data_IF_971247642169
#
_entry.id   IF_971247642169
#
_cell.length_a   1.000
_cell.length_b   1.000
_cell.length_c   1.000
_cell.angle_alpha   90.00
_cell.angle_beta   90.00
_cell.angle_gamma   90.00
#
_symmetry.space_group_name_H-M   'P 1'
#
loop_
_entity.id
_entity.type
_entity.pdbx_description
1 polymer ?
#
# COMPACT_ATOMS: atom_id res chain seq x y z
N UNK A 1 11.93 6.37 -14.49
CA UNK A 1 11.16 5.43 -14.15
C UNK A 1 12.44 4.14 -14.01
N UNK A 2 13.35 4.06 -14.26
CA UNK A 2 14.33 2.85 -14.42
C UNK A 2 14.71 3.36 -12.40
N UNK A 3 14.39 4.11 -11.74
CA UNK A 3 15.16 4.46 -10.32
C UNK A 3 14.12 4.10 -8.94
N UNK A 4 12.44 4.19 -9.41
CA UNK A 4 11.91 3.60 -8.24
C UNK A 4 11.40 1.91 -8.34
N UNK A 5 11.98 0.90 -9.42
CA UNK A 5 12.13 0.15 -8.19
C UNK A 5 13.54 -0.69 -7.84
N UNK A 6 14.74 -0.12 -7.70
CA UNK A 6 16.14 0.03 -7.10
C UNK A 6 15.77 0.08 -5.39
N UNK A 7 15.20 0.89 -5.10
CA UNK A 7 14.80 1.14 -3.45
C UNK A 7 14.25 0.15 -2.91
N UNK A 8 13.22 -0.02 -3.40
CA UNK A 8 12.27 -0.99 -2.91
C UNK A 8 12.48 -2.37 -3.14
N UNK A 9 13.47 -2.60 -4.20
CA UNK A 9 13.63 -3.98 -4.78
C UNK A 9 14.99 -4.24 -3.56
N UNK A 10 15.83 -3.52 -3.31
CA UNK A 10 17.35 -3.67 -2.50
C UNK A 10 17.21 -4.66 -1.53
N UNK A 11 16.07 -4.78 -0.62
CA UNK A 11 16.20 -5.15 0.73
C UNK A 11 15.48 -7.11 1.04
N UNK A 12 15.43 -8.07 -0.21
CA UNK A 12 15.50 -9.29 -0.10
C UNK A 12 16.64 -10.01 0.74
N UNK A 13 15.77 -10.26 1.60
CA UNK A 13 16.79 -11.03 2.72
C UNK A 13 17.69 -12.15 2.10
N UNK A 14 18.99 -12.39 2.71
CA UNK A 14 20.05 -13.54 2.58
C UNK A 14 19.35 -15.10 2.85
N UNK A 15 19.88 -15.88 2.40
CA UNK A 15 19.49 -16.94 2.48
C UNK A 15 18.45 -17.74 3.20
N UNK A 16 18.32 -19.15 2.21
CA UNK A 16 18.38 -20.21 2.57
C UNK A 16 18.67 -21.52 1.70
N UNK A 17 19.66 -22.39 2.25
CA UNK A 17 20.30 -23.25 1.49
C UNK A 17 19.31 -24.37 1.42
N UNK A 18 19.36 -25.28 -0.11
CA UNK A 18 18.49 -26.52 0.12
C UNK A 18 19.42 -27.99 0.32
N UNK A 19 19.09 -28.33 0.98
CA UNK A 19 19.52 -29.81 1.30
C UNK A 19 18.59 -30.83 1.20
N UNK A 20 19.23 -31.59 -0.01
CA UNK A 20 17.95 -32.79 -0.47
C UNK A 20 18.01 -33.70 0.63
N UNK A 21 16.99 -34.41 0.08
CA UNK A 21 16.87 -36.03 0.14
C UNK A 21 15.61 -36.67 0.30
N UNK A 22 15.48 -38.13 -0.70
CA UNK A 22 14.25 -38.83 -0.69
C UNK A 22 13.66 -39.60 0.29
N UNK A 23 12.36 -40.13 0.40
CA UNK A 23 12.39 -41.02 0.69
C UNK A 23 10.43 -41.12 0.62
N UNK A 24 10.11 -42.17 0.18
CA UNK A 24 8.20 -42.74 -0.19
C UNK A 24 7.80 -43.26 1.11
N UNK A 25 7.27 -43.13 1.83
CA UNK A 25 6.40 -43.85 2.13
C UNK A 25 4.86 -43.63 2.52
N UNK A 26 3.77 -44.56 1.87
CA UNK A 26 2.62 -44.16 1.87
C UNK A 26 1.86 -44.61 3.42
N UNK A 27 1.27 -44.01 4.17
CA UNK A 27 0.18 -43.94 4.89
C UNK A 27 -0.95 -43.74 5.25
N UNK A 28 -1.92 -43.93 4.93
CA UNK A 28 -3.58 -43.19 4.61
C UNK A 28 -4.21 -42.86 6.04
N UNK A 29 -3.64 -41.79 6.67
CA UNK A 29 -4.55 -41.59 7.57
C UNK A 29 -6.03 -41.38 7.21
N UNK A 30 -6.85 -40.97 7.89
CA UNK A 30 -7.74 -40.24 7.58
C UNK A 30 -8.32 -38.98 8.06
N UNK A 31 -7.69 -37.77 7.73
CA UNK A 31 -7.20 -36.51 8.45
C UNK A 31 -9.22 -36.10 8.54
N UNK A 32 -9.57 -36.36 10.01
CA UNK A 32 -11.33 -35.01 10.48
C UNK A 32 -10.66 -33.53 9.95
N UNK A 33 -11.78 -32.74 9.35
CA UNK A 33 -11.44 -31.86 8.70
C UNK A 33 -11.07 -30.89 10.45
N UNK A 34 -10.06 -30.48 10.85
CA UNK A 34 -10.03 -29.53 11.06
C UNK A 34 -10.19 -28.07 10.99
N UNK A 35 -11.37 -27.42 10.94
CA UNK A 35 -11.92 -26.14 10.98
C UNK A 35 -10.66 -25.09 11.76
N UNK A 36 -9.48 -24.60 11.05
CA UNK A 36 -8.41 -24.10 11.82
C UNK A 36 -9.51 -22.67 11.87
N UNK A 37 -9.82 -22.76 13.65
CA UNK A 37 -10.17 -21.31 13.96
C UNK A 37 -9.17 -20.50 13.61
N UNK A 38 -9.58 -19.40 12.82
CA UNK A 38 -8.78 -18.02 12.38
C UNK A 38 -8.14 -17.72 13.40
N UNK A 39 -7.08 -17.85 13.53
CA UNK A 39 -5.92 -17.35 15.08
C UNK A 39 -6.70 -15.97 15.43
N UNK A 40 -7.29 -15.86 17.12
CA UNK A 40 -7.63 -14.34 17.22
C UNK A 40 -6.34 -13.24 16.36
N UNK A 41 -6.75 -12.24 15.57
CA UNK A 41 -6.24 -11.40 15.13
C UNK A 41 -5.37 -10.83 15.85
N UNK A 42 -3.60 -11.09 15.70
CA UNK A 42 -2.78 -10.62 17.16
C UNK A 42 -2.96 -9.05 16.98
N UNK A 43 -3.68 -8.45 18.03
CA UNK A 43 -3.89 -6.59 17.77
C UNK A 43 -3.03 -6.17 17.48
N UNK A 44 -3.10 -5.04 16.51
CA UNK A 44 -2.26 -4.86 15.70
C UNK A 44 -1.61 -3.61 16.83
N UNK A 45 -0.23 -3.60 16.73
CA UNK A 45 0.64 -2.38 17.80
C UNK A 45 0.09 -1.06 17.06
N UNK A 46 -0.28 0.00 18.13
CA UNK A 46 -0.41 1.33 18.09
C UNK A 46 0.18 2.13 16.48
N UNK A 47 2.15 1.59 16.31
CA UNK A 47 2.60 2.64 15.24
C UNK A 47 2.44 1.48 14.13
N UNK A 48 1.79 0.13 13.67
CA UNK A 48 1.35 -0.21 12.70
C UNK A 48 0.17 0.03 11.98
N UNK A 49 -0.81 0.33 13.45
CA UNK A 49 -2.33 1.02 13.29
C UNK A 49 -2.08 2.29 12.48
N UNK A 50 -1.18 3.14 13.05
CA UNK A 50 -1.34 4.69 12.70
C UNK A 50 -0.47 4.51 11.04
N UNK A 51 0.20 3.63 10.89
CA UNK A 51 0.84 3.27 9.19
C UNK A 51 -0.22 3.06 8.67
N UNK A 52 -1.39 2.09 8.99
CA UNK A 52 -2.64 2.05 8.32
C UNK A 52 -3.08 3.55 7.31
N UNK A 53 -3.75 4.24 8.58
CA UNK A 53 -4.11 5.45 8.89
C UNK A 53 -3.70 6.48 8.12
N UNK A 54 -2.12 6.40 8.09
CA UNK A 54 -1.25 7.34 7.26
C UNK A 54 -1.22 7.24 5.72
N UNK A 55 -0.76 5.97 5.48
CA UNK A 55 -1.50 5.46 4.28
C UNK A 55 -2.28 5.39 3.34
N UNK A 56 -3.64 5.62 3.83
CA UNK A 56 -4.78 5.69 3.06
C UNK A 56 -5.28 7.03 3.14
N UNK A 57 -4.82 7.88 4.00
CA UNK A 57 -5.02 9.51 4.05
C UNK A 57 -4.27 9.82 3.09
N UNK A 58 -2.94 9.34 2.86
CA UNK A 58 -2.12 9.73 1.07
C UNK A 58 -2.69 9.43 -0.12
N UNK A 59 -3.32 8.06 0.23
CA UNK A 59 -4.57 8.12 -1.22
C UNK A 59 -5.44 8.91 -1.44
N UNK A 60 -6.02 9.28 -0.53
CA UNK A 60 -7.15 10.26 -0.03
C UNK A 60 -6.86 11.54 -0.70
N UNK A 61 -5.46 12.03 -0.22
CA UNK A 61 -4.89 13.27 -0.75
C UNK A 61 -4.64 13.01 -2.19
N UNK A 62 -3.88 11.97 -2.32
CA UNK A 62 -3.34 12.01 -3.75
C UNK A 62 -4.72 11.84 -4.85
N UNK A 63 -5.77 11.04 -4.58
CA UNK A 63 -6.76 11.66 -5.42
C UNK A 63 -7.33 12.89 -5.42
N UNK A 64 -7.69 13.47 -4.07
CA UNK A 64 -8.38 14.67 -4.52
C UNK A 64 -7.14 15.65 -4.84
N UNK A 65 -6.06 15.74 -4.88
CA UNK A 65 -5.27 16.82 -5.39
C UNK A 65 -4.82 16.36 -7.18
N UNK A 66 -5.07 15.19 -7.55
CA UNK A 66 -5.53 15.21 -8.82
C UNK A 66 -7.17 15.17 -9.70
N UNK A 67 -7.37 14.81 -8.51
CA UNK A 67 -8.94 15.22 -9.31
C UNK A 67 -9.15 16.85 -9.63
N UNK A 68 -8.81 17.95 -8.19
CA UNK A 68 -8.80 19.37 -8.62
C UNK A 68 -7.89 19.55 -9.74
N UNK A 69 -6.46 19.54 -9.68
CA UNK A 69 -5.94 19.59 -11.17
C UNK A 69 -6.42 19.24 -12.45
N UNK A 70 -7.50 18.19 -12.26
CA UNK A 70 -8.09 17.64 -13.86
C UNK A 70 -9.48 18.73 -13.91
N UNK A 71 -9.41 19.08 -12.61
CA UNK A 71 -10.66 20.05 -12.88
C UNK A 71 -10.02 21.31 -13.03
N UNK A 72 -9.32 22.21 -12.64
CA UNK A 72 -8.17 23.42 -13.22
C UNK A 72 -7.76 23.25 -14.12
N UNK A 73 -7.43 22.62 -15.14
CA UNK A 73 -6.61 22.13 -16.10
C UNK A 73 -6.87 21.34 -17.41
N UNK A 74 -8.30 21.21 -16.88
CA UNK A 74 -8.79 19.77 -17.99
C UNK A 74 -8.43 18.58 -18.02
N UNK A 75 -8.38 17.31 -18.75
CA UNK A 75 -7.97 16.18 -18.06
C UNK A 75 -7.16 15.91 -19.22
N UNK A 76 -6.13 15.82 -18.83
CA UNK A 76 -4.94 14.71 -19.00
C UNK A 76 -4.60 13.93 -18.68
N UNK A 77 -4.10 12.91 -19.35
CA UNK A 77 -4.21 11.51 -19.30
C UNK A 77 -3.53 10.84 -18.46
N UNK A 78 -2.25 11.26 -17.67
CA UNK A 78 -1.53 11.02 -16.44
C UNK A 78 -2.19 11.14 -15.34
N UNK A 79 -2.91 12.39 -14.96
CA UNK A 79 -3.87 12.34 -13.86
C UNK A 79 -4.98 11.26 -14.00
N UNK A 80 -5.85 11.41 -14.78
CA UNK A 80 -7.16 10.56 -14.43
C UNK A 80 -6.57 9.11 -14.66
N UNK A 81 -5.21 8.45 -14.98
CA UNK A 81 -4.54 7.11 -14.96
C UNK A 81 -4.62 7.55 -13.32
N UNK A 82 -3.54 8.04 -12.73
CA UNK A 82 -3.32 8.40 -11.42
C UNK A 82 -4.92 8.30 -10.29
N UNK A 83 -6.01 9.00 -10.49
CA UNK A 83 -6.72 9.37 -9.67
C UNK A 83 -7.45 7.99 -9.83
N UNK A 84 -7.69 6.88 -11.26
CA UNK A 84 -8.16 5.63 -11.32
C UNK A 84 -7.04 4.68 -10.66
N UNK A 85 -5.70 4.93 -10.05
CA UNK A 85 -4.46 4.25 -9.25
C UNK A 85 -5.01 4.39 -8.05
N UNK A 86 -5.41 5.59 -7.43
CA UNK A 86 -5.88 5.59 -5.67
C UNK A 86 -6.66 5.09 -5.56
N UNK A 87 -7.60 5.12 -6.29
CA UNK A 87 -9.32 4.52 -6.21
C UNK A 87 -8.87 3.08 -5.94
N UNK A 88 -8.10 2.25 -6.45
CA UNK A 88 -8.35 1.25 -6.06
C UNK A 88 -6.62 1.02 -4.94
N UNK A 89 -5.79 1.69 -4.45
CA UNK A 89 -5.17 1.62 -3.44
C UNK A 89 -5.86 1.78 -2.64
N UNK A 90 -7.28 2.97 -2.16
CA UNK A 90 -8.09 3.03 -1.36
C UNK A 90 -8.98 1.61 -0.93
N UNK A 91 -9.45 0.81 -2.20
CA UNK A 91 -10.18 0.01 -1.69
C UNK A 91 -9.12 -1.15 -1.19
N UNK A 92 -7.67 -1.17 -1.86
CA UNK A 92 -6.82 -2.57 -1.09
C UNK A 92 -6.72 -1.86 0.13
N UNK A 93 -6.59 -0.45 0.68
CA UNK A 93 -6.56 -0.94 2.41
C UNK A 93 -7.95 -0.57 3.02
N UNK A 94 -9.34 -0.30 2.30
CA UNK A 94 -10.49 -0.31 2.89
C UNK A 94 -10.62 -1.89 2.85
N UNK A 95 -9.92 -2.69 2.39
CA UNK A 95 -10.30 -4.24 2.83
C UNK A 95 -9.31 -4.98 3.60
N UNK A 96 -8.25 -4.22 3.99
CA UNK A 96 -7.31 -4.73 5.33
C UNK A 96 -7.73 -4.04 6.72
N UNK A 97 -7.89 -2.79 6.19
CA UNK A 97 -8.86 -2.12 7.59
C UNK A 97 -10.40 -3.22 8.10
N UNK A 98 -10.99 -3.33 7.34
CA UNK A 98 -11.87 -4.34 7.75
C UNK A 98 -11.66 -5.29 8.03
N UNK A 99 -10.44 -6.33 7.16
CA UNK A 99 -9.71 -7.39 7.80
C UNK A 99 -9.08 -7.62 9.66
N UNK A 100 -8.84 -6.35 9.53
CA UNK A 100 -8.30 -5.96 10.99
C UNK A 100 -9.38 -5.64 11.64
N UNK A 101 -10.63 -5.33 11.64
CA UNK A 101 -11.69 -5.14 12.42
C UNK A 101 -11.30 -3.66 12.78
N UNK A 102 -10.66 -2.64 11.89
CA UNK A 102 -10.28 -1.43 12.59
C UNK A 102 -11.36 -0.28 11.41
N UNK A 103 -11.91 0.90 12.06
CA UNK A 103 -12.59 1.61 11.74
C UNK A 103 -11.98 2.28 10.91
N UNK A 104 -12.46 2.48 9.38
CA UNK A 104 -11.80 3.24 8.07
C UNK A 104 -11.83 4.59 8.67
N UNK A 105 -10.81 5.30 8.11
CA UNK A 105 -10.93 7.09 8.34
C UNK A 105 -11.48 7.15 7.16
N UNK A 106 -12.77 8.55 7.77
CA UNK A 106 -12.99 9.25 6.85
C UNK A 106 -12.68 9.90 5.81
N UNK A 107 -12.68 9.91 4.48
CA UNK A 107 -12.09 10.89 3.52
C UNK A 107 -12.41 12.01 3.45
N UNK A 108 -11.37 13.30 3.98
CA UNK A 108 -11.93 14.74 4.10
C UNK A 108 -11.42 15.98 3.56
N UNK A 109 -10.81 14.97 2.75
CA UNK A 109 -9.98 15.58 1.44
C UNK A 109 -10.91 16.58 0.21
N UNK A 110 -11.57 15.86 -0.24
CA UNK A 110 -11.86 16.09 -1.65
C UNK A 110 -12.50 17.58 -1.49
N UNK A 111 -12.29 18.10 -2.32
CA UNK A 111 -12.82 19.56 -2.51
C UNK A 111 -11.63 20.68 -1.82
N UNK A 112 -10.68 20.22 -0.74
CA UNK A 112 -10.39 21.40 -0.24
C UNK A 112 -9.07 21.09 -0.15
N UNK A 113 -8.45 20.39 -1.13
CA UNK A 113 -6.81 20.62 -1.73
C UNK A 113 -6.43 21.46 -2.67
N UNK A 114 -5.62 22.24 -2.41
CA UNK A 114 -4.70 23.55 -2.97
C UNK A 114 -4.42 23.17 -4.54
N UNK A 115 -4.57 23.29 -5.57
CA UNK A 115 -3.56 22.69 -6.34
C UNK A 115 -2.98 24.39 -7.33
N UNK A 116 -1.36 23.71 -7.23
CA UNK A 116 -0.59 24.79 -8.00
C UNK A 116 -1.43 25.67 -9.28
N UNK A 117 -0.85 26.80 -9.36
CA UNK A 117 -1.62 27.44 -10.83
C UNK A 117 -1.07 27.25 -11.80
N UNK A 118 0.27 26.71 -12.33
CA UNK A 118 0.18 26.07 -13.85
C UNK A 118 0.37 24.37 -13.71
N UNK A 119 0.06 24.03 -14.87
CA UNK A 119 0.58 22.48 -14.89
C UNK A 119 1.37 22.22 -14.78
N UNK A 120 2.57 22.47 -15.36
CA UNK A 120 4.02 22.46 -14.82
C UNK A 120 4.47 22.39 -12.86
N UNK A 121 3.49 23.63 -11.99
CA UNK A 121 3.58 23.29 -11.08
C UNK A 121 3.02 22.34 -10.25
N UNK A 122 2.00 21.75 -11.06
CA UNK A 122 1.11 20.58 -10.49
C UNK A 122 2.14 19.49 -10.48
N UNK A 123 2.93 19.19 -12.16
CA UNK A 123 3.72 17.78 -12.13
C UNK A 123 4.42 17.68 -11.20
N UNK A 124 5.06 18.99 -10.87
CA UNK A 124 6.28 19.00 -10.10
C UNK A 124 5.87 18.57 -8.28
N UNK A 125 4.97 19.02 -8.08
CA UNK A 125 4.44 18.84 -6.73
C UNK A 125 4.07 17.37 -6.85
N UNK A 126 3.50 16.71 -7.81
CA UNK A 126 2.87 15.20 -8.28
C UNK A 126 4.79 15.02 -8.16
N UNK A 127 5.83 15.03 -8.23
CA UNK A 127 7.03 14.21 -8.10
C UNK A 127 7.28 14.35 -6.84
N UNK A 128 7.21 15.50 -6.65
CA UNK A 128 7.85 15.76 -4.74
C UNK A 128 7.00 14.79 -3.79
N UNK A 129 5.47 14.55 -3.68
CA UNK A 129 4.67 13.65 -3.66
C UNK A 129 4.97 11.94 -3.59
N UNK A 130 5.63 11.96 -4.64
CA UNK A 130 5.93 10.97 -5.24
C UNK A 130 7.35 10.25 -4.42
N UNK A 131 8.64 11.38 -4.12
CA UNK A 131 9.61 11.09 -3.32
C UNK A 131 8.97 10.36 -1.58
N UNK A 132 7.92 11.68 -1.41
CA UNK A 132 7.47 12.01 -0.21
C UNK A 132 7.21 10.59 0.23
N UNK A 133 6.04 9.49 -0.52
CA UNK A 133 4.99 8.81 -0.07
C UNK A 133 6.50 7.84 -0.07
N UNK A 134 7.48 7.69 -1.70
CA UNK A 134 8.22 6.56 -0.97
C UNK A 134 9.57 6.19 -0.18
N UNK A 135 9.67 7.43 0.68
CA UNK A 135 10.32 7.34 2.02
C UNK A 135 9.19 7.38 3.05
N UNK A 136 7.88 7.87 3.00
CA UNK A 136 7.08 6.91 3.99
C UNK A 136 6.99 5.51 3.75
N UNK A 137 6.91 4.93 3.05
CA UNK A 137 6.24 3.47 3.17
C UNK A 137 7.75 2.75 3.08
N UNK A 138 8.68 3.19 2.99
CA UNK A 138 10.23 2.43 3.63
C UNK A 138 10.62 2.82 5.48
N UNK A 139 9.96 3.92 5.70
CA UNK A 139 9.91 4.05 7.14
C UNK A 139 8.75 2.93 7.84
N UNK A 140 7.19 2.94 7.22
CA UNK A 140 6.24 1.64 7.64
C UNK A 140 6.95 0.68 7.51
N UNK A 141 8.09 0.29 6.22
CA UNK A 141 8.50 -1.18 6.42
C UNK A 141 9.55 -1.78 7.40
N UNK A 142 10.03 -0.21 8.26
CA UNK A 142 10.60 -0.50 9.00
C UNK A 142 10.13 -1.35 10.59
N UNK A 143 9.27 -1.47 10.65
CA UNK A 143 8.15 -1.76 12.10
C UNK A 143 7.09 -2.34 11.79
N UNK A 144 6.36 -2.76 10.84
CA UNK A 144 5.31 -3.66 10.62
C UNK A 144 5.68 -4.82 10.03
N UNK A 145 4.89 -5.79 11.25
CA UNK A 145 5.68 -7.22 11.45
C UNK A 145 4.68 -7.92 10.42
N UNK A 146 3.40 -7.98 10.43
CA UNK A 146 2.24 -8.04 9.37
C UNK A 146 2.67 -8.46 8.31
N UNK A 147 2.57 -9.97 7.14
CA UNK A 147 2.65 -10.03 5.88
C UNK A 147 2.33 -9.51 4.71
N UNK A 148 0.71 -10.03 5.26
CA UNK A 148 -0.15 -9.09 4.60
C UNK A 148 -0.21 -7.51 4.29
N UNK A 149 0.23 -6.68 5.39
CA UNK A 149 0.59 -5.38 5.53
C UNK A 149 2.16 -4.56 4.75
N UNK A 150 2.78 -5.81 4.71
CA UNK A 150 3.94 -5.62 4.43
C UNK A 150 4.06 -5.55 2.65
N UNK A 151 3.02 -6.62 2.53
CA UNK A 151 2.95 -7.11 0.83
C UNK A 151 2.22 -5.62 0.12
N UNK A 152 1.31 -5.23 0.92
CA UNK A 152 0.28 -3.71 0.84
C UNK A 152 1.54 -3.08 0.22
N UNK A 153 1.94 -2.64 1.73
CA UNK A 153 3.48 -1.52 1.77
C UNK A 153 4.33 -1.70 0.52
N UNK A 154 4.85 -2.80 0.02
CA UNK A 154 5.81 -2.98 -0.97
C UNK A 154 4.77 -2.63 -1.99
N UNK A 155 3.99 -3.27 -2.83
CA UNK A 155 3.23 -2.63 -4.11
C UNK A 155 2.39 -1.57 -3.61
N UNK A 156 2.16 -0.55 -2.94
CA UNK A 156 2.03 0.34 -3.39
C UNK A 156 2.82 1.74 -3.32
N UNK A 157 3.92 1.26 -2.52
CA UNK A 157 4.87 2.25 -2.88
C UNK A 157 6.27 1.97 -3.97
N UNK A 158 5.70 0.78 -5.17
CA UNK A 158 6.06 0.68 -6.24
C UNK A 158 5.22 1.31 -7.65
N UNK A 159 3.61 1.72 -7.31
CA UNK A 159 2.70 2.09 -8.14
C UNK A 159 1.94 3.42 -8.34
N UNK A 160 2.48 4.11 -7.33
CA UNK A 160 2.72 5.81 -7.56
C UNK A 160 3.21 6.35 -8.56
#
# INVERSE_FOLDING_TARGET
MMNRQRACKNRRSSSIQRWGLAGLCAATLASAPTIASAAPNPQLDTQTRQAMIDAINDEYHARAFYTAAIEKFGTVRPFSNIVRSEDRHVSLWNALFTQYGLPIPVDSFAGKVAVPDTLQAACQAGVEAEIANVAMYDRFLGFVQQPDLQAAFRQLCQIS
#
